data_IF_336827651628
#
_entry.id   IF_336827651628
#
_cell.length_a   1.000
_cell.length_b   1.000
_cell.length_c   1.000
_cell.angle_alpha   90.00
_cell.angle_beta   90.00
_cell.angle_gamma   90.00
#
_symmetry.space_group_name_H-M   'P 1'
#
loop_
_entity.id
_entity.type
_entity.pdbx_description
1 polymer ?
#
# COMPACT_ATOMS: atom_id res chain seq x y z
N UNK A 1 16.54 9.56 -5.37
CA UNK A 1 17.44 10.07 -6.90
C UNK A 1 17.76 8.65 -7.56
N UNK A 2 18.34 7.85 -6.73
CA UNK A 2 18.98 6.73 -7.45
C UNK A 2 18.15 5.43 -7.80
N UNK A 3 16.79 5.51 -7.50
CA UNK A 3 15.88 4.50 -7.63
C UNK A 3 15.06 5.29 -8.95
N UNK A 4 14.68 6.92 -8.93
CA UNK A 4 14.34 7.04 -10.16
C UNK A 4 15.23 7.07 -11.11
N UNK A 5 16.38 7.14 -10.96
CA UNK A 5 17.47 6.96 -12.56
C UNK A 5 17.66 5.65 -12.34
N UNK A 6 17.41 4.73 -11.57
CA UNK A 6 17.28 2.98 -12.26
C UNK A 6 16.07 2.76 -13.11
N UNK A 7 14.82 3.26 -12.80
CA UNK A 7 13.55 3.12 -12.81
C UNK A 7 13.64 3.58 -14.49
N UNK A 8 13.96 4.72 -14.61
CA UNK A 8 13.32 5.77 -15.85
C UNK A 8 14.64 5.30 -17.00
N UNK A 9 15.76 4.00 -16.51
CA UNK A 9 16.51 3.89 -17.52
C UNK A 9 15.40 2.58 -18.95
N UNK A 10 14.25 2.41 -18.63
CA UNK A 10 13.48 1.63 -19.25
C UNK A 10 12.44 2.65 -20.36
N UNK A 11 12.76 4.46 -20.48
CA UNK A 11 12.67 5.19 -21.99
C UNK A 11 13.63 4.73 -22.69
N UNK A 12 15.18 4.52 -22.18
CA UNK A 12 16.01 4.64 -22.98
C UNK A 12 16.29 2.86 -23.16
N UNK A 13 15.35 1.82 -23.16
CA UNK A 13 15.43 0.71 -23.33
C UNK A 13 13.78 0.43 -24.19
N UNK A 14 12.91 1.72 -24.08
CA UNK A 14 11.69 1.12 -24.72
C UNK A 14 11.51 0.82 -26.89
N UNK A 15 10.88 0.04 -26.95
CA UNK A 15 11.17 -0.85 -27.85
C UNK A 15 9.85 0.62 -28.77
N UNK A 16 10.16 0.79 -30.04
CA UNK A 16 9.11 1.41 -30.72
C UNK A 16 7.46 0.99 -30.40
N UNK A 17 6.76 1.89 -29.77
CA UNK A 17 5.13 1.69 -29.78
C UNK A 17 5.16 1.33 -28.23
N UNK A 18 5.83 1.27 -27.42
CA UNK A 18 5.62 1.06 -26.09
C UNK A 18 4.97 2.00 -25.35
N UNK A 19 3.97 1.33 -25.06
CA UNK A 19 3.09 2.38 -23.64
C UNK A 19 3.89 2.61 -22.37
N UNK A 20 4.59 3.75 -21.87
CA UNK A 20 4.93 3.82 -20.45
C UNK A 20 3.63 4.14 -19.75
N UNK A 21 3.88 3.34 -18.30
CA UNK A 21 2.15 3.93 -17.16
C UNK A 21 3.15 4.66 -16.17
N UNK A 22 2.47 5.42 -15.09
CA UNK A 22 3.16 5.97 -14.41
C UNK A 22 1.71 6.82 -13.27
N UNK A 23 2.70 6.49 -12.31
CA UNK A 23 1.87 7.32 -11.28
C UNK A 23 1.91 9.29 -11.16
N UNK A 24 0.72 9.72 -11.36
CA UNK A 24 0.87 11.05 -11.68
C UNK A 24 0.79 11.99 -10.37
N UNK A 25 0.43 11.23 -9.56
CA UNK A 25 0.54 11.93 -8.20
C UNK A 25 2.03 11.72 -7.58
N UNK A 26 2.86 11.20 -7.87
CA UNK A 26 4.27 10.86 -7.28
C UNK A 26 4.74 12.36 -7.66
N UNK A 27 5.98 12.99 -6.53
CA UNK A 27 6.16 14.24 -6.74
C UNK A 27 7.62 14.05 -7.84
N UNK A 28 8.02 12.71 -7.95
CA UNK A 28 8.97 12.42 -9.07
C UNK A 28 8.43 11.88 -10.03
N UNK A 29 7.71 10.94 -10.59
CA UNK A 29 7.16 10.48 -11.73
C UNK A 29 6.67 11.53 -12.30
N UNK A 30 5.64 12.27 -12.15
CA UNK A 30 5.05 13.70 -12.49
C UNK A 30 6.03 14.28 -13.20
N UNK A 31 7.32 14.46 -13.01
CA UNK A 31 8.79 15.05 -13.93
C UNK A 31 8.81 14.42 -14.99
N UNK A 32 8.45 13.55 -15.39
CA UNK A 32 8.82 12.50 -16.46
C UNK A 32 7.65 12.77 -17.65
N UNK A 33 7.08 13.91 -17.55
CA UNK A 33 5.99 14.63 -18.59
C UNK A 33 6.31 14.34 -19.64
N UNK A 34 7.74 15.13 -20.08
CA UNK A 34 9.02 15.91 -21.30
C UNK A 34 9.51 14.12 -21.68
N UNK A 35 9.42 13.29 -21.38
CA UNK A 35 10.13 11.96 -22.02
C UNK A 35 9.81 11.44 -22.97
N UNK A 36 10.17 10.37 -23.55
CA UNK A 36 10.06 10.26 -25.10
C UNK A 36 10.55 8.52 -24.74
N UNK A 37 9.56 7.41 -24.54
CA UNK A 37 7.71 7.63 -25.31
C UNK A 37 6.82 8.76 -24.46
N UNK A 38 6.07 9.20 -24.28
CA UNK A 38 5.36 10.11 -23.65
C UNK A 38 4.19 9.22 -22.71
N UNK A 39 4.53 9.45 -21.18
CA UNK A 39 3.83 8.43 -20.31
C UNK A 39 2.75 8.64 -20.20
N UNK A 40 1.35 7.72 -20.21
CA UNK A 40 0.31 7.60 -19.78
C UNK A 40 0.34 8.05 -17.94
N UNK A 41 -0.24 8.94 -17.68
CA UNK A 41 -0.20 9.38 -15.84
C UNK A 41 -1.48 8.94 -15.68
N UNK A 42 -1.46 8.23 -14.34
CA UNK A 42 -2.63 7.73 -13.78
C UNK A 42 -2.52 8.32 -12.02
N UNK A 43 -3.76 8.70 -11.86
CA UNK A 43 -3.91 8.87 -10.06
C UNK A 43 -4.89 9.22 -9.38
N UNK A 44 -4.89 10.36 -8.88
CA UNK A 44 -6.51 10.78 -8.00
C UNK A 44 -6.72 12.20 -8.63
N UNK A 45 -5.64 12.91 -9.08
CA UNK A 45 -5.47 14.21 -9.95
C UNK A 45 -6.60 14.23 -11.19
N UNK A 46 -7.43 14.97 -11.56
CA UNK A 46 -8.58 15.58 -12.42
C UNK A 46 -7.73 15.39 -13.53
N UNK A 47 -6.67 16.49 -13.26
CA UNK A 47 -5.82 16.80 -14.36
C UNK A 47 -5.18 15.93 -15.16
N UNK A 48 -5.05 14.45 -14.88
CA UNK A 48 -4.23 13.08 -15.50
C UNK A 48 -4.76 12.46 -16.26
N UNK A 49 -4.79 12.05 -16.99
CA UNK A 49 -4.76 11.06 -18.52
C UNK A 49 -5.99 9.92 -18.20
N UNK A 50 -5.72 9.88 -17.18
CA UNK A 50 -6.49 8.54 -16.68
C UNK A 50 -6.53 8.64 -14.57
N UNK A 51 -7.90 8.64 -14.27
CA UNK A 51 -7.96 9.33 -12.64
C UNK A 51 -8.97 8.66 -12.08
N UNK A 52 -8.94 8.55 -10.46
CA UNK A 52 -10.63 8.16 -9.70
C UNK A 52 -10.95 9.27 -9.23
N UNK A 53 -12.11 9.32 -9.23
CA UNK A 53 -13.01 10.04 -7.69
C UNK A 53 -13.67 9.53 -7.42
N UNK A 54 -14.63 10.63 -6.32
CA UNK A 54 -15.80 9.83 -5.30
C UNK A 54 -15.00 8.55 -4.53
N UNK A 55 -13.86 8.25 -4.45
CA UNK A 55 -13.14 6.94 -3.63
C UNK A 55 -13.69 7.16 -2.11
N UNK A 56 -15.14 6.18 -2.41
CA UNK A 56 -15.63 5.60 -1.06
C UNK A 56 -14.37 4.51 -0.54
N UNK A 57 -14.18 4.47 0.68
CA UNK A 57 -13.37 3.43 1.83
C UNK A 57 -14.72 2.34 2.50
N UNK A 58 -14.51 1.19 2.32
CA UNK A 58 -15.37 0.43 2.45
C UNK A 58 -14.83 -0.20 3.97
N UNK A 59 -13.72 0.21 4.07
CA UNK A 59 -12.89 -0.69 5.24
C UNK A 59 -12.07 -1.79 4.79
N UNK A 60 -12.41 -2.67 5.65
CA UNK A 60 -12.30 -4.60 5.17
C UNK A 60 -12.85 -5.22 4.06
N UNK A 61 -13.27 -4.48 3.97
CA UNK A 61 -14.52 -4.67 2.20
C UNK A 61 -13.79 -4.18 0.75
N UNK A 62 -12.74 -3.26 1.14
CA UNK A 62 -11.65 -2.37 -0.27
C UNK A 62 -12.84 -1.11 -0.45
N UNK A 63 -12.78 -0.84 -1.44
CA UNK A 63 -13.26 0.74 -2.11
C UNK A 63 -13.48 0.46 -3.43
N UNK A 64 -14.28 1.20 -2.82
CA UNK A 64 -15.49 1.67 -4.41
C UNK A 64 -15.18 3.11 -4.81
N UNK A 65 -15.12 3.23 -6.59
CA UNK A 65 -14.65 4.80 -7.15
C UNK A 65 -15.37 4.59 -8.40
N UNK A 66 -15.12 6.28 -8.76
CA UNK A 66 -15.70 6.06 -10.33
C UNK A 66 -14.01 6.65 -11.20
N UNK A 67 -13.67 5.88 -12.16
CA UNK A 67 -12.71 5.39 -13.36
C UNK A 67 -13.21 6.67 -14.16
N UNK A 68 -12.27 7.39 -14.28
CA UNK A 68 -12.59 8.48 -15.72
C UNK A 68 -11.50 8.32 -16.50
N UNK A 69 -11.71 7.88 -17.75
CA UNK A 69 -10.58 7.83 -18.77
C UNK A 69 -11.20 8.56 -19.98
N UNK A 70 -10.07 8.80 -20.79
CA UNK A 70 -10.29 9.03 -22.13
C UNK A 70 -11.30 8.29 -23.34
N UNK A 71 -11.57 6.97 -23.14
CA UNK A 71 -12.60 6.69 -23.38
C UNK A 71 -13.78 6.04 -22.86
N UNK A 72 -14.16 6.96 -21.47
CA UNK A 72 -15.13 7.12 -20.85
C UNK A 72 -15.20 6.79 -19.47
N UNK A 73 -16.32 6.70 -18.72
CA UNK A 73 -16.12 6.29 -16.98
C UNK A 73 -16.94 4.65 -16.74
N UNK A 74 -16.69 4.58 -15.34
CA UNK A 74 -17.13 3.35 -15.15
C UNK A 74 -16.78 3.41 -14.20
N UNK A 75 -17.84 2.83 -12.40
CA UNK A 75 -17.35 2.60 -11.55
C UNK A 75 -17.21 0.94 -11.29
N UNK A 76 -16.40 0.76 -9.97
CA UNK A 76 -15.99 -0.31 -9.49
C UNK A 76 -15.77 -0.55 -8.51
N UNK A 77 -16.13 -1.52 -7.65
CA UNK A 77 -15.88 -1.96 -6.07
C UNK A 77 -14.14 -3.00 -6.52
N UNK A 78 -13.32 -2.17 -5.59
CA UNK A 78 -11.96 -2.80 -5.45
C UNK A 78 -12.01 -3.45 -4.06
N UNK A 79 -12.09 -5.01 -4.52
CA UNK A 79 -12.53 -6.29 -3.03
C UNK A 79 -11.04 -6.19 -2.53
N UNK A 80 -10.36 -5.52 -2.35
CA UNK A 80 -9.11 -5.30 -1.52
C UNK A 80 -8.79 -4.53 -0.72
N UNK A 81 -8.73 -4.62 0.96
CA UNK A 81 -8.63 -3.17 1.49
C UNK A 81 -7.05 -2.41 1.31
N UNK A 82 -7.56 -0.69 1.41
CA UNK A 82 -6.71 0.12 1.46
C UNK A 82 -6.73 0.81 0.20
N UNK A 83 -6.37 2.16 0.87
CA UNK A 83 -6.70 3.07 -0.48
C UNK A 83 -5.44 3.10 -1.54
N UNK A 84 -3.94 2.58 -1.19
CA UNK A 84 -2.55 2.07 -2.37
C UNK A 84 -3.45 0.93 -3.34
N UNK A 85 -4.68 0.51 -3.22
CA UNK A 85 -5.20 -0.45 -4.55
C UNK A 85 -6.22 0.37 -5.20
N UNK A 86 -6.52 1.57 -4.61
CA UNK A 86 -7.43 2.45 -5.74
C UNK A 86 -5.91 2.54 -7.28
N UNK A 87 -4.57 2.87 -6.68
CA UNK A 87 -3.96 3.48 -7.87
C UNK A 87 -3.21 1.95 -8.62
N UNK A 88 -3.45 0.63 -7.78
CA UNK A 88 -3.10 -0.60 -8.52
C UNK A 88 -4.28 -0.89 -9.85
N UNK A 89 -5.32 -0.36 -8.50
CA UNK A 89 -6.20 -0.83 -9.64
C UNK A 89 -6.39 0.48 -11.17
N UNK A 90 -5.98 1.76 -11.05
CA UNK A 90 -6.20 2.52 -12.04
C UNK A 90 -4.75 2.18 -12.96
N UNK A 91 -3.39 1.87 -12.40
CA UNK A 91 -2.49 1.30 -13.24
C UNK A 91 -2.97 0.12 -13.97
N UNK A 92 -3.95 -1.08 -13.61
CA UNK A 92 -4.58 -2.05 -13.78
C UNK A 92 -5.22 -1.60 -15.54
N UNK A 93 -6.21 -0.08 -15.10
CA UNK A 93 -6.84 0.26 -15.75
C UNK A 93 -6.35 0.69 -17.32
N UNK A 94 -4.98 1.50 -16.91
CA UNK A 94 -4.44 2.09 -17.80
C UNK A 94 -3.66 1.17 -18.74
N UNK A 95 -2.96 -0.30 -18.30
CA UNK A 95 -2.70 -1.42 -19.02
C UNK A 95 -3.92 -2.12 -19.75
N UNK A 96 -4.68 -2.27 -19.16
CA UNK A 96 -6.15 -2.61 -20.21
C UNK A 96 -6.69 -1.95 -21.33
N UNK A 97 -6.18 -0.96 -20.74
CA UNK A 97 -6.89 0.54 -22.38
C UNK A 97 -5.84 0.47 -23.11
N UNK A 98 -4.58 0.01 -22.61
CA UNK A 98 -3.23 -0.24 -23.43
C UNK A 98 -3.56 -1.51 -24.58
N UNK A 99 -3.58 -2.44 -23.80
CA UNK A 99 -4.00 -3.44 -24.37
C UNK A 99 -5.57 -3.70 -25.56
N UNK A 100 -6.16 -2.60 -25.60
CA UNK A 100 -7.60 -2.77 -26.41
C UNK A 100 -8.56 -3.07 -25.62
N UNK A 101 -8.88 -3.48 -23.96
CA UNK A 101 -9.69 -3.94 -23.27
C UNK A 101 -10.67 -3.35 -23.64
N UNK A 102 -12.53 -3.32 -23.02
CA UNK A 102 -13.50 -2.55 -23.13
C UNK A 102 -12.87 -2.04 -21.62
N UNK A 103 -14.17 -0.76 -21.55
CA UNK A 103 -14.36 -0.50 -19.90
C UNK A 103 -15.16 -1.62 -19.44
N UNK A 104 -15.77 -2.19 -19.83
CA UNK A 104 -16.70 -3.66 -19.31
C UNK A 104 -15.65 -4.68 -18.75
N UNK A 105 -15.15 -5.12 -19.73
CA UNK A 105 -13.96 -6.00 -19.16
C UNK A 105 -12.78 -5.67 -18.43
N UNK A 106 -12.77 -4.05 -17.63
CA UNK A 106 -11.66 -3.71 -17.23
C UNK A 106 -12.60 -3.69 -15.21
N UNK A 107 -14.05 -3.29 -15.84
CA UNK A 107 -14.16 -3.20 -14.61
C UNK A 107 -14.96 -4.68 -14.05
N UNK A 108 -15.20 -5.45 -14.50
CA UNK A 108 -15.07 -7.04 -14.70
C UNK A 108 -13.73 -7.72 -13.79
N UNK A 109 -12.70 -7.30 -14.49
CA UNK A 109 -11.36 -7.73 -13.48
C UNK A 109 -11.32 -6.90 -12.53
N UNK A 110 -11.04 -5.64 -12.40
CA UNK A 110 -11.05 -5.14 -11.12
C UNK A 110 -12.43 -5.89 -9.90
N UNK A 111 -13.29 -6.09 -10.27
CA UNK A 111 -14.04 -6.36 -9.34
C UNK A 111 -13.94 -8.44 -9.31
N UNK A 112 -13.07 -8.41 -9.78
CA UNK A 112 -13.05 -10.18 -9.81
C UNK A 112 -11.42 -10.60 -9.22
N UNK A 113 -10.84 -9.08 -8.88
CA UNK A 113 -9.80 -9.43 -7.75
C UNK A 113 -9.47 -9.99 -6.57
N UNK A 114 -8.71 -11.03 -6.60
CA UNK A 114 -8.20 -11.53 -5.40
C UNK A 114 -7.47 -11.25 -4.52
N UNK A 115 -6.82 -11.03 -3.26
CA UNK A 115 -5.71 -10.80 -2.81
C UNK A 115 -5.03 -12.06 -3.07
N UNK A 116 -3.60 -11.98 -3.34
CA UNK A 116 -2.49 -12.93 -3.22
C UNK A 116 -1.82 -13.16 -1.58
N UNK A 117 -1.10 -14.27 -1.30
CA UNK A 117 -1.07 -14.56 0.08
C UNK A 117 0.53 -13.37 0.23
N UNK A 118 0.05 -13.07 1.40
CA UNK A 118 1.51 -11.80 1.99
C UNK A 118 0.81 -10.70 1.69
N UNK A 119 -0.44 -10.47 0.53
CA UNK A 119 -0.12 -9.23 0.17
C UNK A 119 -1.88 -8.46 0.17
N UNK A 120 -1.96 -7.64 1.28
CA UNK A 120 -3.38 -7.63 2.01
C UNK A 120 -4.51 -8.58 1.84
N UNK A 121 -3.97 -9.70 2.58
CA UNK A 121 -4.96 -10.83 2.51
C UNK A 121 -5.73 -11.17 3.51
N UNK A 122 -6.98 -10.97 3.38
CA UNK A 122 -7.64 -11.26 4.60
C UNK A 122 -8.10 -12.38 4.59
N UNK A 123 -8.13 -12.74 5.82
CA UNK A 123 -7.76 -13.98 6.46
C UNK A 123 -8.97 -14.68 7.52
N UNK A 124 -10.24 -15.11 7.15
CA UNK A 124 -10.98 -15.01 8.27
C UNK A 124 -10.88 -16.64 8.76
N UNK A 125 -10.97 -16.97 10.04
CA UNK A 125 -11.15 -17.84 11.28
C UNK A 125 -12.06 -17.45 12.06
N UNK A 126 -12.54 -18.69 12.97
CA UNK A 126 -13.55 -18.71 13.50
C UNK A 126 -13.61 -17.71 14.71
N UNK A 127 -11.93 -17.14 14.79
CA UNK A 127 -11.92 -16.12 15.70
C UNK A 127 -11.29 -14.84 16.06
N UNK A 128 -10.27 -14.62 14.66
CA UNK A 128 -9.66 -13.37 14.14
C UNK A 128 -9.98 -13.59 12.70
N UNK A 129 -9.94 -12.23 12.59
CA UNK A 129 -9.55 -11.83 11.03
C UNK A 129 -8.40 -11.39 10.98
N UNK A 130 -7.44 -12.02 10.14
CA UNK A 130 -6.18 -11.83 9.92
C UNK A 130 -5.67 -11.11 8.60
N UNK A 131 -4.87 -10.20 8.95
CA UNK A 131 -4.83 -9.22 7.74
C UNK A 131 -2.91 -9.55 7.54
N UNK A 132 -3.06 -10.28 6.62
CA UNK A 132 -1.73 -11.11 5.81
C UNK A 132 -1.03 -9.99 4.56
N UNK A 133 -0.12 -9.28 5.37
CA UNK A 133 0.69 -8.75 4.49
C UNK A 133 2.10 -8.50 4.66
N UNK A 134 2.76 -9.60 4.75
CA UNK A 134 4.24 -10.19 4.85
C UNK A 134 4.87 -10.51 4.17
N UNK A 135 4.61 -10.61 3.03
CA UNK A 135 5.49 -10.47 1.62
C UNK A 135 6.81 -9.79 1.89
N UNK A 136 6.96 -8.18 2.02
CA UNK A 136 7.79 -7.32 1.87
C UNK A 136 7.35 -6.21 3.11
N UNK A 137 8.74 -5.73 3.63
CA UNK A 137 7.57 -4.42 4.06
C UNK A 137 8.65 -3.16 3.77
N UNK A 138 7.95 -2.00 3.61
CA UNK A 138 8.79 -0.74 3.51
C UNK A 138 8.05 0.03 4.73
N UNK A 139 8.46 1.51 4.71
CA UNK A 139 8.00 2.53 5.81
C UNK A 139 6.83 2.78 5.12
N UNK A 140 6.64 2.78 3.81
CA UNK A 140 5.08 3.52 3.34
C UNK A 140 4.04 2.18 3.36
N UNK A 141 4.65 1.03 2.66
CA UNK A 141 3.69 -0.30 3.22
C UNK A 141 2.60 -0.51 4.34
N UNK A 142 3.94 -0.33 5.05
CA UNK A 142 3.76 -0.85 6.44
C UNK A 142 2.80 0.21 7.13
N UNK A 143 2.57 1.66 7.08
CA UNK A 143 1.91 2.72 7.38
C UNK A 143 0.45 2.67 6.42
N UNK A 144 0.66 2.04 5.00
CA UNK A 144 -0.68 1.50 4.50
C UNK A 144 -1.44 0.86 5.15
N UNK A 145 -0.37 -0.56 5.72
CA UNK A 145 -1.25 -1.89 6.24
C UNK A 145 -1.82 -1.40 7.74
N UNK A 146 -1.32 -0.34 8.08
CA UNK A 146 -1.44 -0.30 10.08
C UNK A 146 -2.93 0.80 9.36
N UNK A 147 -2.97 1.53 8.61
CA UNK A 147 -4.62 2.74 7.99
C UNK A 147 -5.38 1.66 7.92
N UNK A 148 -5.40 0.86 6.97
CA UNK A 148 -6.12 -0.72 7.16
C UNK A 148 -6.72 -1.19 8.36
N UNK A 149 -5.80 -1.54 8.72
CA UNK A 149 -6.02 -2.48 10.35
C UNK A 149 -6.71 -1.34 11.19
N UNK A 150 -6.99 -0.10 11.36
CA UNK A 150 -7.77 1.11 11.77
C UNK A 150 -8.80 1.15 11.40
N UNK A 151 -9.28 0.74 10.36
CA UNK A 151 -10.57 0.53 9.81
C UNK A 151 -11.23 -0.24 10.11
N UNK A 152 -11.06 -1.69 10.97
CA UNK A 152 -11.03 -2.76 11.33
C UNK A 152 -11.92 -2.51 12.45
N UNK A 153 -13.24 -3.35 12.31
CA UNK A 153 -13.94 -3.24 13.85
C UNK A 153 -13.32 -4.59 14.76
N UNK A 154 -13.37 -4.16 15.83
CA UNK A 154 -13.10 -5.08 17.43
C UNK A 154 -11.63 -4.41 17.81
N UNK A 155 -11.17 -5.47 18.62
CA UNK A 155 -9.55 -5.28 19.14
C UNK A 155 -8.21 -5.40 17.97
N UNK A 156 -7.70 -4.25 17.59
CA UNK A 156 -6.67 -4.37 17.10
C UNK A 156 -5.38 -4.49 17.27
N UNK A 157 -4.96 -5.83 16.64
CA UNK A 157 -3.42 -6.42 16.96
C UNK A 157 -2.98 -6.16 15.81
N UNK A 158 -1.38 -5.59 15.87
CA UNK A 158 -0.36 -5.49 15.18
C UNK A 158 0.47 -6.19 15.12
N UNK A 159 1.46 -7.41 14.34
CA UNK A 159 2.34 -8.09 14.74
C UNK A 159 3.66 -7.88 13.45
N UNK A 160 4.52 -6.61 14.41
CA UNK A 160 5.44 -6.03 13.16
C UNK A 160 7.09 -6.73 12.97
N UNK A 161 7.38 -7.10 11.72
CA UNK A 161 8.78 -7.47 11.87
C UNK A 161 9.52 -6.68 11.09
N UNK A 162 11.11 -6.83 11.28
CA UNK A 162 11.93 -5.89 10.72
C UNK A 162 11.74 -5.31 8.80
N UNK A 163 11.98 -4.08 8.55
CA UNK A 163 12.09 -4.11 7.25
C UNK A 163 13.45 -3.97 6.98
N UNK A 164 13.48 -4.58 5.82
CA UNK A 164 14.85 -4.98 4.82
C UNK A 164 15.12 -3.75 3.73
N UNK A 165 16.46 -3.54 3.71
CA UNK A 165 16.84 -3.22 2.59
C UNK A 165 16.52 -1.47 2.86
N UNK A 166 16.70 -0.73 3.34
CA UNK A 166 16.83 0.56 3.87
C UNK A 166 17.58 1.61 3.90
N UNK A 167 18.76 0.90 4.24
CA UNK A 167 19.98 1.64 4.21
C UNK A 167 20.48 1.96 5.16
N UNK A 168 21.18 3.53 5.29
CA UNK A 168 21.64 4.09 6.39
C UNK A 168 20.68 4.19 7.70
N UNK A 169 19.69 4.69 6.84
CA UNK A 169 18.46 5.28 7.65
C UNK A 169 17.04 4.12 8.31
N UNK A 170 17.51 2.97 8.45
CA UNK A 170 16.79 1.89 9.06
C UNK A 170 16.08 2.15 10.24
N UNK A 171 16.98 2.93 10.89
CA UNK A 171 16.52 2.90 12.16
C UNK A 171 15.48 4.31 12.77
N UNK A 172 16.09 4.85 12.14
CA UNK A 172 14.81 6.21 11.77
C UNK A 172 13.88 5.60 10.99
N UNK A 173 13.72 5.16 9.79
CA UNK A 173 12.62 4.50 9.54
C UNK A 173 11.88 3.40 10.33
N UNK A 174 11.88 2.52 11.35
CA UNK A 174 11.39 1.69 11.88
C UNK A 174 10.94 2.87 13.16
N UNK A 175 11.35 3.52 13.38
CA UNK A 175 11.30 4.57 14.76
C UNK A 175 9.90 5.30 14.23
N UNK A 176 9.95 6.06 12.71
CA UNK A 176 8.84 6.69 12.23
C UNK A 176 7.31 5.72 12.32
N UNK A 177 7.62 4.47 11.88
CA UNK A 177 6.37 3.42 11.64
C UNK A 177 6.15 3.18 12.85
N UNK A 178 6.49 3.08 13.83
CA UNK A 178 6.33 3.49 15.29
C UNK A 178 5.20 4.81 16.15
N UNK A 179 5.78 5.48 15.91
CA UNK A 179 5.10 7.04 15.86
C UNK A 179 3.88 6.74 14.88
N UNK A 180 3.40 6.44 13.75
CA UNK A 180 2.36 5.88 12.83
C UNK A 180 1.79 5.19 13.86
N UNK A 181 1.94 3.81 13.92
CA UNK A 181 1.46 3.21 14.91
C UNK A 181 0.29 3.43 15.88
N UNK A 182 1.70 4.84 16.62
CA UNK A 182 0.55 4.84 17.89
C UNK A 182 -0.24 6.00 17.64
N UNK A 183 -0.23 6.62 16.67
CA UNK A 183 -1.07 7.59 16.42
C UNK A 183 -2.43 6.73 15.92
N UNK A 184 -2.29 5.60 15.23
CA UNK A 184 -3.31 5.00 14.45
C UNK A 184 -4.52 4.29 15.37
N UNK A 185 -4.27 4.48 16.56
CA UNK A 185 -5.50 3.76 17.44
C UNK A 185 -5.57 2.29 17.73
N UNK A 186 -4.10 1.05 17.74
CA UNK A 186 -3.57 -0.05 17.65
C UNK A 186 -3.77 -0.34 18.69
N UNK A 187 -4.77 -1.35 19.20
CA UNK A 187 -4.78 -1.60 21.00
C UNK A 187 -3.56 -2.55 21.29
N UNK A 188 -3.01 -3.08 20.09
CA UNK A 188 -1.66 -3.49 20.77
C UNK A 188 -0.69 -4.04 19.36
N UNK A 189 0.44 -3.57 19.84
CA UNK A 189 1.51 -3.81 18.53
C UNK A 189 2.92 -4.96 19.54
N UNK A 190 3.04 -6.05 18.93
CA UNK A 190 3.90 -6.65 19.17
C UNK A 190 5.20 -6.93 17.59
N UNK A 191 6.43 -6.14 18.05
CA UNK A 191 7.46 -5.99 17.65
C UNK A 191 8.58 -7.02 17.21
N UNK A 192 8.84 -7.63 16.10
CA UNK A 192 9.75 -8.84 15.92
C UNK A 192 10.63 -8.54 15.67
N UNK A 193 11.99 -8.46 15.78
CA UNK A 193 13.33 -8.55 15.41
C UNK A 193 14.19 -7.79 15.56
N UNK A 194 15.62 -7.55 15.13
CA UNK A 194 16.50 -6.31 16.05
C UNK A 194 16.28 -4.87 15.60
N UNK A 195 16.06 -4.49 14.65
CA UNK A 195 15.46 -3.27 13.96
C UNK A 195 14.49 -2.63 14.67
N UNK A 196 13.60 -3.61 15.16
CA UNK A 196 12.02 -3.32 15.48
C UNK A 196 11.81 -3.26 17.07
N UNK A 197 12.94 -2.67 17.64
CA UNK A 197 13.45 -1.90 18.77
C UNK A 197 12.71 -0.64 18.52
N UNK A 198 13.16 -0.32 17.55
CA UNK A 198 13.78 1.06 17.44
C UNK A 198 12.21 1.75 17.12
N UNK A 199 11.04 0.47 16.65
CA UNK A 199 9.28 0.79 16.30
C UNK A 199 9.25 1.15 17.77
N UNK A 200 9.09 0.41 18.59
CA UNK A 200 8.19 0.32 20.05
C UNK A 200 9.10 1.68 20.45
N UNK A 201 10.44 2.03 20.27
CA UNK A 201 10.82 3.40 20.78
C UNK A 201 9.70 4.44 19.86
N UNK A 202 9.45 4.34 18.74
CA UNK A 202 8.70 5.79 18.32
C UNK A 202 7.47 5.48 18.98
N UNK A 203 6.87 4.12 19.23
CA UNK A 203 5.79 3.99 19.85
C UNK A 203 5.52 4.67 21.27
N UNK A 204 6.68 4.34 22.41
CA UNK A 204 6.65 5.15 23.25
C UNK A 204 6.63 6.23 23.38
N UNK A 205 7.61 7.05 22.34
CA UNK A 205 7.47 8.29 22.30
C UNK A 205 6.47 9.29 22.11
N UNK A 206 5.39 8.35 21.29
CA UNK A 206 3.97 9.32 21.22
C UNK A 206 3.08 9.01 22.13
N UNK A 207 3.45 7.25 22.99
CA UNK A 207 2.81 7.44 24.40
C UNK A 207 3.25 7.34 25.64
N UNK A 208 4.08 8.01 25.94
CA UNK A 208 4.84 8.35 26.99
C UNK A 208 3.94 8.04 28.53
N UNK A 209 2.53 7.32 28.68
CA UNK A 209 1.77 6.68 29.72
C UNK A 209 1.68 5.30 29.14
N UNK A 210 2.20 4.82 28.38
CA UNK A 210 1.75 3.92 28.33
C UNK A 210 0.45 3.09 28.14
N UNK A 211 -0.13 3.61 27.63
CA UNK A 211 -1.78 3.19 27.13
C UNK A 211 -1.87 1.93 26.29
N UNK A 212 -1.03 2.12 25.42
CA UNK A 212 -1.19 1.43 24.22
C UNK A 212 -0.06 -0.23 24.65
N UNK A 213 -0.84 -1.12 24.47
CA UNK A 213 0.20 -2.75 24.86
C UNK A 213 1.44 -2.61 23.88
N UNK A 214 2.42 -2.55 23.61
CA UNK A 214 3.56 -2.36 22.86
C UNK A 214 4.54 -3.40 23.56
N UNK A 215 4.98 -4.40 22.62
CA UNK A 215 5.92 -5.47 23.44
C UNK A 215 7.16 -5.80 22.22
N UNK A 216 7.93 -5.88 22.49
CA UNK A 216 9.00 -6.52 21.58
C UNK A 216 9.88 -7.42 21.90
N UNK A 217 9.80 -8.52 21.03
CA UNK A 217 10.64 -9.58 21.10
C UNK A 217 11.57 -10.22 19.91
N UNK A 218 12.85 -11.03 20.29
CA UNK A 218 14.03 -11.12 19.68
C UNK A 218 13.95 -11.78 18.68
N UNK A 219 12.69 -13.28 18.68
CA UNK A 219 12.20 -13.83 17.66
C UNK A 219 11.16 -14.45 17.45
N UNK A 220 10.75 -14.80 16.65
CA UNK A 220 9.19 -15.22 16.34
C UNK A 220 8.67 -16.60 17.04
N UNK A 221 10.04 -16.87 18.12
CA UNK A 221 9.48 -18.32 18.78
C UNK A 221 9.20 -17.70 20.05
N UNK A 222 10.20 -16.61 20.50
CA UNK A 222 9.67 -16.29 21.82
C UNK A 222 8.05 -15.07 21.74
N UNK A 223 7.89 -14.65 20.76
CA UNK A 223 6.20 -14.38 20.03
C UNK A 223 5.31 -15.21 20.46
N UNK A 224 5.27 -16.44 20.03
CA UNK A 224 4.28 -17.57 19.86
C UNK A 224 4.72 -18.26 21.48
N UNK A 225 5.34 -18.00 22.00
CA UNK A 225 5.58 -18.42 23.92
C UNK A 225 4.24 -17.52 24.31
N UNK A 226 4.13 -16.20 23.79
CA UNK A 226 3.94 -14.88 24.47
C UNK A 226 2.58 -14.89 24.55
N UNK A 227 1.56 -15.43 23.09
CA UNK A 227 0.32 -15.50 22.86
C UNK A 227 -0.18 -16.47 23.42
#
# INVERSE_FOLDING_TARGET
DGILKAKTEMFEQAMPGAQIIVNGDDDKLITLKSRTPKPTFFGLDSSLDLYAEHVENLGLGGSRCDFVTKAGRFTALIPIPGHHMVYNALAGTAVGLALGLTLREIQAGIEALKPVSGRNHLIHTEKWDILDDCYNANPVSMAASLDVLTNALGRKVAILGDMGELGENEKLLHYNVGCHAADDHIDAIFAVGELSRELVKGVQAKDPEGRLICRHFAAKAELLTAL
#
